data_IF_734875399347
#
_entry.id   IF_734875399347
#
_cell.length_a   1.000
_cell.length_b   1.000
_cell.length_c   1.000
_cell.angle_alpha   90.00
_cell.angle_beta   90.00
_cell.angle_gamma   90.00
#
_symmetry.space_group_name_H-M   'P 1'
#
loop_
_entity.id
_entity.type
_entity.pdbx_description
1 polymer ?
#
# COMPACT_ATOMS: atom_id res chain seq x y z
N UNK A 1 -3.42 0.28 -2.37
CA UNK A 1 -3.24 -0.64 -2.94
C UNK A 1 -3.25 -2.19 -2.05
N UNK A 2 -3.56 -2.80 -3.22
CA UNK A 2 -4.14 -4.58 -3.48
C UNK A 2 -2.88 -5.16 -2.56
N UNK A 3 -3.15 -5.91 -0.79
CA UNK A 3 -2.17 -6.61 -0.40
C UNK A 3 -2.78 -7.83 0.15
N UNK A 4 -1.76 -8.95 -0.48
CA UNK A 4 -2.90 -10.18 -0.17
C UNK A 4 -1.81 -10.82 0.84
N UNK A 5 -1.94 -11.49 1.89
CA UNK A 5 -1.64 -12.22 3.05
C UNK A 5 -1.84 -14.15 2.57
N UNK A 6 -1.20 -14.98 3.39
CA UNK A 6 -1.33 -15.98 3.31
C UNK A 6 -0.63 -17.01 4.20
N UNK A 7 -1.25 -17.52 5.16
CA UNK A 7 -1.04 -18.86 6.25
C UNK A 7 -1.24 -20.03 5.31
N UNK A 8 0.09 -20.57 4.57
CA UNK A 8 -0.30 -21.54 4.09
C UNK A 8 -0.33 -22.65 4.74
N UNK A 9 0.19 -22.92 6.23
CA UNK A 9 0.38 -24.22 6.85
C UNK A 9 -1.55 -24.05 7.66
N UNK A 10 -1.80 -23.28 7.77
CA UNK A 10 -3.05 -23.31 8.42
C UNK A 10 -4.70 -23.37 7.70
N UNK A 11 -4.20 -22.85 6.57
CA UNK A 11 -5.27 -22.31 5.24
C UNK A 11 -6.10 -21.63 5.82
N UNK A 12 -5.26 -20.13 5.86
CA UNK A 12 -5.81 -18.92 6.33
C UNK A 12 -5.40 -18.01 5.27
N UNK A 13 -6.10 -17.36 4.46
CA UNK A 13 -6.19 -16.39 3.54
C UNK A 13 -6.33 -14.97 3.80
N UNK A 14 -5.78 -13.68 3.57
CA UNK A 14 -6.31 -12.46 3.45
C UNK A 14 -5.75 -11.65 2.58
N UNK A 15 -6.75 -10.26 1.99
CA UNK A 15 -6.78 -9.41 1.28
C UNK A 15 -7.17 -8.37 1.40
N UNK A 16 -6.66 -7.26 1.53
CA UNK A 16 -6.49 -5.68 1.93
C UNK A 16 -6.34 -4.70 1.02
N UNK A 17 -7.48 -3.83 0.95
CA UNK A 17 -7.03 -2.71 -0.08
C UNK A 17 -6.89 -1.63 1.19
N UNK A 18 -5.25 -1.32 0.70
CA UNK A 18 -4.27 -0.65 1.53
C UNK A 18 -4.10 0.84 0.62
N UNK A 19 -5.35 1.81 0.66
CA UNK A 19 -5.36 3.03 0.27
C UNK A 19 -4.12 4.13 1.79
N UNK A 20 -3.83 5.24 1.33
CA UNK A 20 -2.97 5.70 2.53
C UNK A 20 -3.78 6.39 3.43
N UNK A 21 -5.26 6.07 3.55
CA UNK A 21 -6.00 6.26 4.38
C UNK A 21 -6.36 5.03 5.37
N UNK A 22 -6.30 4.13 5.02
CA UNK A 22 -6.34 2.67 5.12
C UNK A 22 -5.16 2.27 5.91
N UNK A 23 -3.64 2.39 4.91
CA UNK A 23 -2.57 1.89 5.42
C UNK A 23 -2.17 3.21 6.69
N UNK A 24 -2.98 4.01 6.64
CA UNK A 24 -2.31 5.36 7.97
C UNK A 24 -3.08 4.68 9.38
N UNK A 25 -4.72 3.92 9.08
CA UNK A 25 -5.45 3.58 9.46
C UNK A 25 -5.42 2.60 10.04
N UNK A 26 -4.18 1.68 9.98
CA UNK A 26 -4.03 0.41 10.35
C UNK A 26 -4.85 -0.94 9.78
N UNK A 27 -4.74 -0.79 8.34
CA UNK A 27 -5.73 -2.03 7.52
C UNK A 27 -4.86 -2.64 7.70
N UNK A 28 -3.74 -2.61 7.49
CA UNK A 28 -2.89 -4.28 7.56
C UNK A 28 -2.70 -4.80 8.70
N UNK A 29 -2.59 -4.29 10.19
CA UNK A 29 -2.71 -5.12 11.00
C UNK A 29 -4.26 -5.65 11.26
N UNK A 30 -5.08 -5.20 11.25
CA UNK A 30 -6.44 -5.45 11.66
C UNK A 30 -6.88 -6.73 10.40
N UNK A 31 -6.08 -6.79 9.35
CA UNK A 31 -6.25 -7.57 8.48
C UNK A 31 -5.75 -9.44 8.98
N UNK A 32 -3.91 -8.96 9.52
CA UNK A 32 -3.62 -10.01 9.92
C UNK A 32 -4.16 -10.41 11.48
N UNK A 33 -4.37 -9.19 11.88
CA UNK A 33 -5.45 -10.02 13.64
C UNK A 33 -6.89 -10.68 13.14
N UNK A 34 -7.21 -10.34 12.26
CA UNK A 34 -8.55 -11.30 11.60
C UNK A 34 -8.22 -12.88 11.46
N UNK A 35 -6.89 -12.55 10.63
CA UNK A 35 -6.55 -13.57 9.85
C UNK A 35 -6.03 -14.99 11.35
N UNK A 36 -5.62 -14.26 12.33
CA UNK A 36 -5.41 -14.85 13.30
C UNK A 36 -6.55 -15.42 14.25
N UNK A 37 -7.57 -14.71 14.21
CA UNK A 37 -8.81 -15.05 14.94
C UNK A 37 -9.70 -15.74 14.17
N UNK A 38 -9.29 -16.83 12.55
CA UNK A 38 -9.50 -17.38 11.87
C UNK A 38 -8.55 -18.93 12.25
N UNK A 39 -7.43 -19.08 12.99
CA UNK A 39 -6.68 -19.72 13.22
C UNK A 39 -5.57 -19.87 12.30
N UNK A 40 -4.63 -18.37 11.80
CA UNK A 40 -3.38 -18.75 11.25
C UNK A 40 -2.37 -18.05 12.45
N UNK A 41 -1.36 -18.18 11.76
CA UNK A 41 -0.14 -17.91 13.09
C UNK A 41 0.49 -17.09 12.26
N UNK A 42 0.81 -15.95 12.97
CA UNK A 42 1.55 -14.66 12.45
C UNK A 42 2.58 -14.95 11.81
N UNK A 43 3.37 -15.97 12.84
CA UNK A 43 5.08 -15.69 12.23
C UNK A 43 4.99 -16.75 10.84
N UNK A 44 4.03 -17.43 10.46
CA UNK A 44 3.59 -18.19 9.52
C UNK A 44 2.70 -17.43 8.25
N UNK A 45 1.97 -15.94 8.67
CA UNK A 45 1.98 -15.15 7.36
C UNK A 45 3.00 -14.58 6.45
N UNK A 46 2.94 -14.93 5.34
CA UNK A 46 3.35 -13.94 4.67
C UNK A 46 2.25 -13.41 3.41
N UNK A 47 3.16 -11.51 3.76
CA UNK A 47 2.17 -10.89 2.56
C UNK A 47 3.09 -10.32 1.15
N UNK A 48 2.37 -9.81 0.42
CA UNK A 48 2.52 -9.54 -0.96
C UNK A 48 1.79 -7.81 -1.30
N UNK A 49 2.20 -7.32 -1.40
CA UNK A 49 1.84 -5.70 -2.28
C UNK A 49 1.84 -5.73 -3.57
N UNK A 50 0.75 -5.86 -4.13
CA UNK A 50 0.41 -5.65 -5.71
C UNK A 50 1.04 -4.56 -5.76
N UNK A 51 0.90 -4.45 -7.64
CA UNK A 51 0.94 -3.41 -8.12
C UNK A 51 0.55 -2.11 -7.20
N UNK A 52 0.80 -0.76 -7.77
CA UNK A 52 0.39 0.55 -7.12
C UNK A 52 0.95 1.63 -7.04
N UNK A 53 0.43 3.06 -6.65
CA UNK A 53 1.33 4.10 -7.57
C UNK A 53 2.56 4.21 -6.92
N UNK A 54 3.94 4.61 -7.28
CA UNK A 54 5.34 4.44 -7.05
C UNK A 54 5.42 6.09 -6.49
N UNK A 55 6.37 6.21 -5.49
CA UNK A 55 6.56 7.73 -4.97
C UNK A 55 6.89 8.76 -6.15
N UNK A 56 7.38 8.38 -6.63
CA UNK A 56 7.85 9.31 -8.36
C UNK A 56 6.66 9.54 -8.82
N UNK A 57 5.41 9.27 -8.54
CA UNK A 57 4.19 9.28 -9.38
C UNK A 57 2.89 10.15 -8.13
N UNK A 58 3.37 9.95 -7.12
CA UNK A 58 2.61 9.97 -6.18
C UNK A 58 2.78 11.26 -5.16
N UNK A 59 2.66 12.39 -5.97
CA UNK A 59 2.85 14.11 -5.23
C UNK A 59 1.60 13.74 -4.23
N UNK A 60 1.83 14.86 -3.34
CA UNK A 60 0.64 15.24 -2.54
C UNK A 60 0.87 16.65 -1.30
N UNK A 61 0.20 17.71 -1.16
CA UNK A 61 -0.17 18.69 -0.73
C UNK A 61 0.64 18.74 0.49
N UNK A 62 1.24 19.81 1.20
CA UNK A 62 1.47 19.67 2.95
C UNK A 62 0.80 19.34 3.91
N UNK A 63 -0.36 19.77 3.46
CA UNK A 63 -1.64 18.73 4.42
C UNK A 63 -1.81 17.93 4.95
N UNK A 64 -1.35 16.94 3.57
CA UNK A 64 -1.52 15.40 3.69
C UNK A 64 0.35 15.24 4.14
N UNK A 65 1.09 16.17 4.23
CA UNK A 65 2.29 15.68 4.58
C UNK A 65 2.25 15.72 6.53
N UNK A 66 1.61 16.62 6.69
CA UNK A 66 1.38 17.01 8.13
C UNK A 66 1.27 15.95 9.23
N UNK A 67 -0.43 15.64 8.55
CA UNK A 67 -1.02 14.36 8.57
C UNK A 67 -0.25 13.28 9.41
N UNK A 68 0.65 13.01 8.34
CA UNK A 68 1.34 11.89 8.55
C UNK A 68 2.42 12.04 9.66
N UNK A 69 3.07 13.08 9.60
CA UNK A 69 4.06 13.78 10.71
C UNK A 69 3.57 13.62 12.05
N UNK A 70 2.41 14.53 11.94
CA UNK A 70 1.68 14.82 13.33
C UNK A 70 1.06 12.98 13.92
N UNK A 71 0.97 12.17 13.01
CA UNK A 71 0.50 10.43 13.48
C UNK A 71 1.71 10.00 13.81
N UNK A 72 3.14 10.03 13.74
CA UNK A 72 4.25 9.54 13.42
C UNK A 72 5.51 10.40 13.27
N UNK A 73 6.39 10.79 13.71
CA UNK A 73 7.25 12.12 12.84
C UNK A 73 8.18 10.83 12.35
N UNK A 74 8.49 9.50 12.71
CA UNK A 74 8.94 8.69 11.68
C UNK A 74 8.68 8.48 10.25
N UNK A 75 7.19 8.82 9.82
CA UNK A 75 6.85 9.06 8.77
C UNK A 75 7.50 9.69 7.47
N UNK A 76 8.16 10.50 8.30
CA UNK A 76 9.59 11.34 7.21
C UNK A 76 10.25 10.67 6.34
N UNK A 77 10.38 9.46 7.02
CA UNK A 77 11.15 8.88 5.65
C UNK A 77 10.41 8.50 4.63
N UNK A 78 9.30 8.66 4.35
CA UNK A 78 8.68 8.24 3.43
C UNK A 78 8.22 9.00 2.55
N UNK A 79 8.75 9.92 2.60
CA UNK A 79 8.29 11.58 1.57
C UNK A 79 9.91 11.63 1.14
N UNK A 80 9.73 12.97 -0.22
CA UNK A 80 10.54 13.16 -0.54
C UNK A 80 10.19 14.56 -0.98
N UNK A 81 10.50 15.31 -0.63
CA UNK A 81 9.93 17.47 -1.45
C UNK A 81 10.62 17.32 -2.64
N UNK A 82 9.49 17.49 -3.56
CA UNK A 82 9.99 18.08 -4.76
C UNK A 82 10.16 19.54 -5.09
N UNK A 83 11.22 20.48 -5.01
CA UNK A 83 11.25 21.59 -4.82
C UNK A 83 10.52 22.75 -6.07
N UNK A 84 10.80 21.85 -7.49
CA UNK A 84 10.44 22.60 -8.71
C UNK A 84 8.72 22.72 -8.64
N UNK A 85 7.84 22.03 -7.93
CA UNK A 85 6.31 21.99 -7.51
C UNK A 85 5.91 22.66 -6.00
N UNK A 86 6.77 22.61 -5.18
CA UNK A 86 6.41 22.65 -3.48
C UNK A 86 5.49 22.18 -3.29
N UNK A 87 5.51 20.42 -3.53
CA UNK A 87 4.92 19.87 -3.14
C UNK A 87 6.04 18.47 -2.66
N UNK A 88 5.33 17.47 -1.91
CA UNK A 88 5.78 15.99 -1.49
C UNK A 88 5.51 14.68 -2.07
N UNK A 89 6.35 14.18 -2.51
CA UNK A 89 6.18 12.64 -3.46
C UNK A 89 6.12 11.86 -1.82
N UNK A 90 4.53 11.06 -1.85
CA UNK A 90 4.32 9.97 -0.92
C UNK A 90 5.11 8.84 -1.16
N UNK A 91 5.37 7.48 -0.31
CA UNK A 91 6.04 6.33 -0.91
C UNK A 91 5.58 5.55 -0.08
N UNK A 92 3.72 5.17 -0.73
CA UNK A 92 2.97 4.58 -0.04
C UNK A 92 3.38 2.66 0.23
N UNK A 93 3.99 2.38 -1.12
CA UNK A 93 4.82 0.83 -0.75
C UNK A 93 5.53 0.81 0.40
N UNK A 94 6.59 2.15 0.25
CA UNK A 94 7.66 1.68 1.65
C UNK A 94 6.78 1.63 2.89
N UNK A 95 5.94 2.36 3.13
CA UNK A 95 5.33 3.02 4.48
C UNK A 95 4.58 1.51 4.51
N UNK A 96 3.83 0.96 3.43
CA UNK A 96 3.44 -0.16 3.77
C UNK A 96 3.95 -1.82 4.42
N UNK A 97 5.12 -1.91 3.35
CA UNK A 97 6.38 -2.41 3.91
C UNK A 97 6.86 -2.38 5.22
N UNK A 98 7.13 -1.11 5.93
CA UNK A 98 7.43 -0.91 7.45
C UNK A 98 6.42 -1.51 8.12
N UNK A 99 5.42 -0.89 8.08
CA UNK A 99 4.06 -1.29 8.38
C UNK A 99 4.67 -2.99 8.74
N UNK A 100 4.39 -3.64 7.69
CA UNK A 100 3.96 -5.42 7.57
C UNK A 100 5.62 -5.58 8.16
N UNK A 101 7.12 -5.22 8.40
CA UNK A 101 7.77 -5.58 8.82
C UNK A 101 7.68 -5.25 10.49
N UNK A 102 7.05 -4.39 10.78
CA UNK A 102 7.16 -4.25 12.40
C UNK A 102 6.09 -5.33 12.70
N UNK A 103 5.20 -5.80 11.93
CA UNK A 103 4.30 -6.69 12.40
C UNK A 103 4.84 -8.13 12.46
N UNK A 104 5.74 -8.63 12.40
CA UNK A 104 6.69 -9.82 12.85
C UNK A 104 6.18 -10.84 12.36
N UNK A 105 5.28 -10.57 10.63
CA UNK A 105 4.99 -11.76 9.98
C UNK A 105 6.54 -12.36 9.44
N UNK A 106 5.87 -13.62 8.66
CA UNK A 106 7.07 -14.76 8.13
C UNK A 106 7.99 -13.60 6.80
N UNK A 107 7.49 -13.10 5.83
CA UNK A 107 7.59 -12.33 4.82
C UNK A 107 6.74 -11.26 4.68
N UNK A 108 7.79 -10.55 3.67
CA UNK A 108 6.76 -9.21 3.18
C UNK A 108 7.70 -9.38 1.97
N UNK A 109 7.12 -8.96 0.32
CA UNK A 109 7.40 -8.65 -0.64
C UNK A 109 6.23 -7.16 -0.94
N UNK A 110 7.33 -6.87 -2.19
CA UNK A 110 6.62 -5.71 -3.08
C UNK A 110 6.82 -5.99 -4.26
N UNK A 111 5.77 -6.27 -5.43
CA UNK A 111 5.57 -6.91 -6.42
C UNK A 111 6.42 -6.00 -7.69
N UNK A 112 6.78 -4.38 -7.04
CA UNK A 112 7.77 -3.44 -7.87
C UNK A 112 6.96 -2.82 -9.13
N UNK A 113 5.82 -2.91 -9.06
CA UNK A 113 4.75 -2.34 -10.19
C UNK A 113 4.72 -1.06 -10.01
N UNK A 114 4.46 0.33 -10.83
CA UNK A 114 3.73 1.83 -10.66
C UNK A 114 2.98 0.93 -11.75
N UNK A 115 1.66 1.52 -10.80
CA UNK A 115 0.13 1.35 -11.70
C UNK A 115 -0.25 2.64 -12.48
N UNK A 116 1.20 3.87 -12.41
CA UNK A 116 0.72 5.51 -13.23
C UNK A 116 1.89 5.12 -14.25
N UNK A 117 2.91 4.70 -13.95
CA UNK A 117 4.38 4.98 -15.42
C UNK A 117 3.88 3.52 -15.91
N UNK A 118 3.05 2.52 -15.49
CA UNK A 118 2.66 1.26 -16.81
C UNK A 118 1.31 1.13 -17.19
N UNK A 119 0.99 2.15 -18.00
CA UNK A 119 -0.22 2.24 -18.98
C UNK A 119 -0.53 1.42 -19.52
N UNK A 120 0.16 0.75 -19.94
CA UNK A 120 0.40 -0.99 -20.84
C UNK A 120 -0.64 -1.90 -20.18
N UNK A 121 -0.24 -2.14 -18.19
CA UNK A 121 -0.56 -3.13 -17.78
C UNK A 121 -1.58 -2.69 -16.68
N UNK A 122 -1.77 -1.63 -16.63
CA UNK A 122 -2.26 -0.85 -15.72
C UNK A 122 -3.17 0.16 -15.63
N UNK A 123 -4.22 0.40 -15.09
CA UNK A 123 -5.59 1.08 -14.49
C UNK A 123 -4.62 2.31 -13.75
N UNK A 124 -4.42 3.68 -14.10
CA UNK A 124 -4.51 4.73 -12.37
C UNK A 124 -4.94 5.54 -12.80
N UNK A 125 -5.83 5.79 -11.64
CA UNK A 125 -6.63 6.67 -10.75
C UNK A 125 -5.77 8.60 -11.45
N UNK A 126 -4.66 8.32 -10.30
CA UNK A 126 -3.78 9.51 -10.65
C UNK A 126 -3.33 9.90 -12.17
N UNK A 127 -3.39 9.06 -13.29
CA UNK A 127 -3.01 9.49 -14.32
C UNK A 127 -4.30 9.60 -15.10
N UNK A 128 -5.58 9.36 -14.79
CA UNK A 128 -7.05 9.42 -15.23
C UNK A 128 -7.41 11.21 -15.19
N UNK A 129 -6.84 11.47 -13.16
CA UNK A 129 -6.87 12.70 -13.59
C UNK A 129 -6.21 13.79 -14.20
N UNK A 130 -4.77 13.07 -14.49
CA UNK A 130 -4.04 14.02 -15.33
C UNK A 130 -4.52 14.10 -16.50
N UNK A 131 -4.92 13.22 -17.32
CA UNK A 131 -5.67 13.50 -18.49
C UNK A 131 -6.83 13.67 -18.64
N UNK A 132 -7.47 14.31 -17.08
CA UNK A 132 -8.68 14.51 -17.29
C UNK A 132 -10.05 13.78 -17.98
N UNK A 133 -9.34 12.24 -17.78
CA UNK A 133 -10.89 11.39 -18.29
C UNK A 133 -11.89 11.12 -17.44
N UNK A 134 -13.19 10.89 -17.70
CA UNK A 134 -14.06 11.05 -17.08
C UNK A 134 -14.39 9.84 -15.85
N UNK A 135 -13.62 8.81 -16.13
CA UNK A 135 -13.43 7.82 -15.66
C UNK A 135 -12.43 6.99 -15.67
N UNK A 136 -11.95 6.07 -14.82
CA UNK A 136 -10.90 4.85 -15.38
C UNK A 136 -11.37 3.39 -15.29
N UNK A 137 -10.56 2.51 -15.38
CA UNK A 137 -10.93 1.41 -15.42
C UNK A 137 -10.57 0.77 -14.13
N UNK A 138 -10.53 -0.13 -13.56
CA UNK A 138 -10.26 -0.72 -12.14
C UNK A 138 -9.61 -2.04 -12.26
N UNK A 139 -8.64 -2.15 -11.61
CA UNK A 139 -7.84 -3.79 -11.39
C UNK A 139 -8.17 -4.45 -10.43
N UNK A 140 -8.37 -5.29 -9.89
CA UNK A 140 -9.15 -6.47 -9.56
C UNK A 140 -7.47 -7.73 -9.04
N UNK A 141 -7.59 -7.51 -7.63
CA UNK A 141 -6.36 -8.57 -7.24
C UNK A 141 -7.48 -10.00 -6.22
N UNK A 142 -6.89 -11.13 -6.53
CA UNK A 142 -7.63 -12.06 -5.63
C UNK A 142 -6.37 -12.94 -5.24
N UNK A 143 -7.04 -13.79 -4.52
CA UNK A 143 -6.84 -15.27 -3.66
C UNK A 143 -7.56 -16.06 -3.79
N UNK A 144 -7.31 -17.22 -3.70
CA UNK A 144 -7.87 -18.87 -3.32
C UNK A 144 -7.37 -19.77 -2.72
N UNK A 145 -8.18 -20.31 -1.71
CA UNK A 145 -7.59 -21.60 -1.24
C UNK A 145 -7.95 -23.20 -2.34
#
# INVERSE_FOLDING_TARGET
QPVIFADEKNNVIGIAHAGWRGSLNGILNSTIDKMEELGADRSQISAVIGPCISQKAYEVDMEFFEMFINSDQNNKQFFDFNFDTDKYHFNLPKFSLNQLQKANISSVEFTGHCTYMDEKSFFSYRRSCHKKEPDYGRLISTVML
#
